data_IF_578875293059
#
_entry.id   IF_578875293059
#
_cell.length_a   1.000
_cell.length_b   1.000
_cell.length_c   1.000
_cell.angle_alpha   90.00
_cell.angle_beta   90.00
_cell.angle_gamma   90.00
#
_symmetry.space_group_name_H-M   'P 1'
#
loop_
_entity.id
_entity.type
_entity.pdbx_description
1 polymer ?
#
# COMPACT_ATOMS: atom_id res chain seq x y z
N UNK A 1 -7.98 1.83 -1.34
CA UNK A 1 -6.89 0.38 -0.83
C UNK A 1 -6.63 -0.02 0.27
N UNK A 2 -6.32 -0.77 0.70
CA UNK A 2 -5.42 -1.12 1.88
C UNK A 2 -4.26 -1.85 1.36
N UNK A 3 -3.11 -1.49 3.04
CA UNK A 3 -2.05 -2.27 2.32
C UNK A 3 -1.52 -3.42 3.25
N UNK A 4 -0.24 -4.47 2.97
CA UNK A 4 -0.47 -5.56 4.00
C UNK A 4 0.28 -4.87 5.93
N UNK A 5 -0.28 -6.03 6.36
CA UNK A 5 -0.31 -6.03 7.82
C UNK A 5 -1.52 -5.14 8.64
N UNK A 6 -2.92 -5.02 7.83
CA UNK A 6 -3.68 -4.44 7.85
C UNK A 6 -4.81 -5.43 9.32
N UNK A 7 -4.69 -6.71 8.96
CA UNK A 7 -5.66 -7.70 10.44
C UNK A 7 -4.88 -8.03 11.28
N UNK A 8 -3.22 -7.86 11.54
CA UNK A 8 -2.48 -8.22 11.97
C UNK A 8 -1.45 -7.14 12.57
N UNK A 9 -1.03 -7.13 13.98
CA UNK A 9 -0.01 -6.12 14.31
C UNK A 9 1.62 -6.69 13.69
N UNK A 10 2.13 -6.04 13.16
CA UNK A 10 3.34 -7.03 12.56
C UNK A 10 4.33 -6.98 13.55
N UNK A 11 4.23 -6.83 14.94
CA UNK A 11 4.69 -6.91 16.28
C UNK A 11 3.79 -8.11 17.25
N UNK A 12 2.82 -8.15 17.05
CA UNK A 12 1.77 -8.57 17.61
C UNK A 12 0.75 -9.80 17.10
N UNK A 13 1.24 -11.13 16.92
CA UNK A 13 0.19 -12.05 16.60
C UNK A 13 -0.98 -12.79 17.70
N UNK A 14 -1.41 -11.46 18.62
CA UNK A 14 -2.66 -11.95 19.49
C UNK A 14 -3.97 -12.31 18.91
N UNK A 15 -4.75 -13.18 18.92
CA UNK A 15 -5.66 -13.67 18.36
C UNK A 15 -6.71 -12.99 17.97
N UNK A 16 -6.89 -12.43 16.98
CA UNK A 16 -7.47 -11.63 16.42
C UNK A 16 -8.83 -12.46 16.03
N UNK A 17 -10.37 -12.37 16.26
CA UNK A 17 -11.38 -12.66 15.09
C UNK A 17 -11.27 -11.88 14.08
N UNK A 18 -10.50 -12.59 12.73
CA UNK A 18 -10.31 -12.29 11.60
C UNK A 18 -11.59 -12.52 10.61
N UNK A 19 -12.94 -13.42 11.20
CA UNK A 19 -13.89 -13.48 10.40
C UNK A 19 -14.55 -12.04 10.11
N UNK A 20 -14.81 -11.64 11.36
CA UNK A 20 -15.80 -10.69 10.97
C UNK A 20 -15.05 -9.24 10.96
N UNK A 21 -13.67 -8.96 10.98
CA UNK A 21 -13.24 -7.97 9.91
C UNK A 21 -13.05 -8.60 8.68
N UNK A 22 -12.92 -9.46 7.90
CA UNK A 22 -12.76 -10.10 6.77
C UNK A 22 -14.36 -9.79 6.04
N UNK A 23 -15.15 -9.99 7.03
CA UNK A 23 -16.83 -9.31 6.25
C UNK A 23 -16.71 -8.15 6.21
N UNK A 24 -15.82 -7.16 7.07
CA UNK A 24 -16.14 -5.33 6.99
C UNK A 24 -15.51 -5.12 5.84
N UNK A 25 -14.56 -5.25 5.81
CA UNK A 25 -13.65 -5.27 4.89
C UNK A 25 -13.93 -5.39 3.15
N UNK A 26 -14.72 -6.43 3.40
CA UNK A 26 -15.18 -7.24 2.38
C UNK A 26 -16.36 -6.27 1.45
N UNK A 27 -17.26 -5.27 2.56
CA UNK A 27 -17.96 -4.54 2.02
C UNK A 27 -17.60 -3.10 1.59
N UNK A 28 -16.42 -2.54 2.20
CA UNK A 28 -15.40 -1.27 2.10
C UNK A 28 -15.83 -1.10 0.21
N UNK A 29 -15.92 -2.00 -0.75
CA UNK A 29 -15.78 -2.05 -2.07
C UNK A 29 -14.18 -1.61 -2.72
N UNK A 30 -13.50 -2.02 -2.20
CA UNK A 30 -11.82 -1.69 -2.59
C UNK A 30 -11.58 -2.18 -3.89
N UNK A 31 -11.48 -1.47 -4.62
CA UNK A 31 -10.80 -1.60 -5.33
C UNK A 31 -9.85 -2.42 -6.03
N UNK A 32 -8.66 -2.55 -4.65
CA UNK A 32 -7.23 -3.43 -4.56
C UNK A 32 -7.02 -3.42 -3.10
N UNK A 33 -6.52 -4.67 -2.58
CA UNK A 33 -5.80 -4.92 -1.29
C UNK A 33 -4.58 -6.06 -1.24
N UNK A 34 -3.52 -5.46 -0.39
CA UNK A 34 -2.61 -6.51 -0.08
C UNK A 34 -2.81 -6.97 0.97
N UNK A 35 -2.31 -8.27 1.21
CA UNK A 35 -1.97 -9.07 2.39
C UNK A 35 -0.74 -9.58 2.41
N UNK A 36 0.01 -9.54 3.69
CA UNK A 36 1.54 -10.15 4.14
C UNK A 36 1.18 -11.52 3.88
N UNK A 37 2.50 -12.40 3.45
CA UNK A 37 2.58 -13.56 3.80
C UNK A 37 2.13 -14.33 5.14
N UNK A 38 2.69 -13.44 6.37
CA UNK A 38 1.90 -13.77 7.40
C UNK A 38 0.14 -13.82 7.83
N UNK A 39 -0.45 -12.28 7.14
CA UNK A 39 -2.10 -12.95 6.96
C UNK A 39 -2.60 -13.87 6.12
N UNK A 40 -1.81 -14.31 4.72
CA UNK A 40 -2.17 -15.15 3.44
C UNK A 40 -2.37 -16.68 4.95
N UNK A 41 -1.02 -16.95 5.21
CA UNK A 41 -0.85 -17.99 6.09
C UNK A 41 -1.54 -18.31 7.29
N UNK A 42 -2.36 -16.67 8.18
CA UNK A 42 -3.35 -16.63 8.92
C UNK A 42 -4.83 -17.00 8.76
N UNK A 43 -4.91 -16.53 7.53
CA UNK A 43 -6.32 -16.86 7.24
C UNK A 43 -6.39 -18.45 6.23
N UNK A 44 -5.76 -18.95 5.92
CA UNK A 44 -5.44 -20.50 5.59
C UNK A 44 -5.81 -21.20 6.54
N UNK A 45 -5.29 -21.25 7.83
CA UNK A 45 -4.80 -21.53 9.29
C UNK A 45 -6.22 -21.65 9.54
N UNK A 46 -6.98 -20.69 9.42
CA UNK A 46 -8.23 -20.56 9.87
C UNK A 46 -9.72 -20.74 9.00
N UNK A 47 -9.16 -20.95 7.93
CA UNK A 47 -10.50 -21.60 6.33
C UNK A 47 -10.87 -20.63 6.10
N UNK A 48 -10.37 -19.10 5.88
CA UNK A 48 -11.29 -18.15 5.77
C UNK A 48 -10.53 -17.71 4.46
N UNK A 49 -11.62 -17.75 3.12
CA UNK A 49 -11.43 -17.30 1.73
C UNK A 49 -11.02 -15.97 1.68
N UNK A 50 -10.02 -15.66 1.16
CA UNK A 50 -8.98 -14.34 0.73
C UNK A 50 -10.13 -13.65 -0.27
N UNK A 51 -10.66 -12.56 -0.53
CA UNK A 51 -11.46 -12.09 -1.87
C UNK A 51 -10.78 -12.11 -3.02
N UNK A 52 -10.87 -11.89 -4.22
CA UNK A 52 -9.95 -12.26 -5.30
C UNK A 52 -9.66 -10.81 -6.00
N UNK A 53 -10.18 -10.15 -5.16
CA UNK A 53 -9.15 -8.63 -5.59
C UNK A 53 -8.22 -8.05 -4.15
N UNK A 54 -8.21 -9.01 -3.98
CA UNK A 54 -6.96 -8.79 -2.26
C UNK A 54 -5.60 -10.05 -3.18
N UNK A 55 -4.54 -9.23 -3.31
CA UNK A 55 -3.29 -9.99 -3.60
C UNK A 55 -2.47 -10.07 -2.28
N UNK A 56 -1.57 -11.08 -2.51
CA UNK A 56 -0.43 -11.27 -1.16
C UNK A 56 0.97 -11.28 -1.93
N UNK A 57 1.62 -10.29 -0.96
CA UNK A 57 3.28 -10.38 -1.08
C UNK A 57 3.70 -11.23 -1.26
N UNK A 58 4.53 -11.84 -2.27
CA UNK A 58 5.16 -13.09 -2.44
C UNK A 58 6.75 -13.08 -2.51
N UNK A 59 7.66 -13.75 -2.86
CA UNK A 59 8.86 -13.37 -3.18
C UNK A 59 9.30 -13.30 -4.26
N UNK A 60 8.17 -13.05 -5.48
CA UNK A 60 7.95 -12.34 -6.79
C UNK A 60 7.48 -10.85 -6.58
N UNK A 61 8.25 -10.22 -7.90
CA UNK A 61 7.65 -8.80 -8.22
C UNK A 61 6.47 -9.18 -9.08
N UNK A 62 5.23 -8.82 -8.83
CA UNK A 62 3.79 -8.65 -9.37
C UNK A 62 3.20 -7.07 -9.56
N UNK A 63 2.54 -7.01 -10.67
CA UNK A 63 1.88 -5.94 -10.96
C UNK A 63 0.59 -6.18 -11.63
N UNK A 64 -0.32 -5.30 -11.55
CA UNK A 64 -1.29 -5.29 -11.50
C UNK A 64 -1.87 -3.62 -12.66
N UNK A 65 -2.82 -4.27 -13.51
CA UNK A 65 -3.37 -3.18 -14.08
C UNK A 65 -4.78 -2.73 -13.73
N UNK A 66 -5.19 -1.50 -13.04
CA UNK A 66 -6.71 -1.27 -12.30
C UNK A 66 -7.41 -0.54 -13.42
N UNK A 67 -8.73 -1.43 -13.95
CA UNK A 67 -9.39 -0.19 -14.77
C UNK A 67 -9.10 0.27 -15.82
N UNK A 68 -7.68 -0.21 -16.31
CA UNK A 68 -7.53 0.27 -17.47
C UNK A 68 -6.47 2.03 -16.99
N UNK A 69 -6.94 2.59 -15.77
CA UNK A 69 -6.55 3.95 -15.59
C UNK A 69 -4.97 4.46 -14.13
N UNK A 70 -4.69 2.79 -14.33
CA UNK A 70 -3.50 2.93 -12.97
C UNK A 70 -2.75 1.43 -12.92
N UNK A 71 -1.33 1.70 -12.61
CA UNK A 71 -0.56 -0.01 -12.28
C UNK A 71 -0.37 0.08 -11.12
N UNK A 72 -0.72 -0.91 -10.08
CA UNK A 72 0.14 -1.04 -9.21
C UNK A 72 0.91 -2.37 -9.34
N UNK A 73 2.28 -1.96 -8.65
CA UNK A 73 2.95 -2.08 -8.26
C UNK A 73 3.02 -3.05 -7.12
N UNK A 74 3.70 -4.60 -6.70
CA UNK A 74 3.52 -5.22 -5.46
C UNK A 74 4.74 -5.64 -5.64
N UNK A 75 5.63 -5.21 -4.28
CA UNK A 75 7.05 -5.29 -4.26
C UNK A 75 7.37 -6.52 -3.48
N UNK A 76 8.14 -7.37 -3.47
CA UNK A 76 7.87 -8.63 -3.04
C UNK A 76 8.19 -8.91 -1.54
N UNK A 77 8.44 -9.90 -0.71
CA UNK A 77 8.84 -9.80 0.77
C UNK A 77 10.25 -9.73 0.75
N UNK A 78 10.88 -9.36 1.63
CA UNK A 78 12.13 -9.23 2.42
C UNK A 78 12.77 -9.69 3.50
N UNK A 79 13.71 -9.97 3.82
CA UNK A 79 13.91 -10.79 4.98
C UNK A 79 15.02 -9.65 5.42
N UNK A 80 15.80 -9.17 4.41
CA UNK A 80 17.25 -8.17 4.98
C UNK A 80 17.68 -7.96 3.89
N UNK A 81 18.75 -7.33 4.20
CA UNK A 81 19.67 -6.42 3.46
C UNK A 81 20.26 -7.12 1.67
N UNK A 82 20.24 -8.22 1.93
CA UNK A 82 20.66 -8.92 1.05
C UNK A 82 19.75 -9.03 -0.43
N UNK A 83 18.29 -9.73 0.61
CA UNK A 83 17.18 -9.76 -0.57
C UNK A 83 16.67 -8.06 -0.99
N UNK A 84 17.06 -7.49 -0.26
CA UNK A 84 16.84 -5.65 -1.05
C UNK A 84 17.89 -5.54 -1.87
N UNK A 85 18.76 -5.77 -1.90
CA UNK A 85 19.60 -5.82 -3.14
C UNK A 85 19.50 -6.01 -4.16
N UNK A 86 19.55 -7.71 -4.29
CA UNK A 86 18.82 -8.57 -5.03
C UNK A 86 17.37 -7.65 -6.01
N UNK A 87 16.01 -7.83 -4.87
CA UNK A 87 15.34 -6.88 -5.59
C UNK A 87 15.56 -5.99 -6.29
N UNK A 88 16.53 -5.21 -5.67
CA UNK A 88 16.34 -3.26 -6.24
C UNK A 88 16.22 -3.48 -7.56
N UNK A 89 17.21 -4.65 -8.52
CA UNK A 89 17.74 -4.41 -9.96
C UNK A 89 16.48 -5.17 -10.59
N UNK A 90 15.99 -5.94 -9.94
CA UNK A 90 14.24 -6.55 -10.62
C UNK A 90 13.44 -5.90 -10.88
N UNK A 91 13.18 -4.97 -9.66
CA UNK A 91 12.13 -3.58 -9.73
C UNK A 91 12.37 -2.84 -10.48
N UNK A 92 14.03 -2.84 -10.44
CA UNK A 92 14.08 -1.44 -11.86
C UNK A 92 13.75 -2.05 -12.94
N UNK A 93 14.03 -3.16 -13.35
CA UNK A 93 13.76 -3.70 -14.85
C UNK A 93 12.31 -4.25 -15.24
N UNK A 94 11.50 -4.16 -13.98
CA UNK A 94 9.69 -4.16 -14.08
C UNK A 94 9.57 -3.23 -14.21
N UNK A 95 9.86 -2.30 -13.50
CA UNK A 95 9.34 -0.35 -13.22
C UNK A 95 9.79 0.20 -14.84
N UNK A 96 10.81 -0.29 -15.85
CA UNK A 96 11.19 0.01 -17.39
C UNK A 96 10.31 -0.38 -17.97
N UNK A 97 9.88 -2.30 -17.98
CA UNK A 97 8.59 -2.44 -18.46
C UNK A 97 7.00 -2.07 -18.83
N UNK A 98 6.68 -1.58 -17.53
CA UNK A 98 5.71 -1.21 -16.85
C UNK A 98 5.74 0.48 -17.52
N UNK A 99 6.67 1.27 -17.46
CA UNK A 99 6.72 2.42 -17.74
C UNK A 99 6.85 2.24 -19.42
N UNK A 100 7.37 1.45 -20.39
CA UNK A 100 7.60 1.48 -21.38
C UNK A 100 6.18 0.67 -21.94
N UNK A 101 5.63 -0.02 -21.05
CA UNK A 101 3.85 -0.71 -21.83
C UNK A 101 2.78 -0.07 -21.78
N UNK A 102 2.87 1.01 -20.32
CA UNK A 102 1.96 2.45 -20.16
C UNK A 102 2.27 3.46 -19.62
N UNK A 103 2.46 4.04 -20.91
CA UNK A 103 3.61 4.95 -20.81
C UNK A 103 2.55 6.77 -20.01
N UNK A 104 1.53 6.13 -20.13
CA UNK A 104 0.99 7.61 -19.62
C UNK A 104 -0.42 7.29 -18.33
N UNK A 105 -0.04 5.80 -17.84
CA UNK A 105 -0.55 5.30 -16.60
C UNK A 105 0.02 6.02 -15.24
N UNK A 106 -0.59 6.37 -14.55
CA UNK A 106 0.62 6.66 -13.09
C UNK A 106 0.36 5.27 -12.24
N UNK A 107 2.06 4.89 -11.83
CA UNK A 107 2.41 4.00 -11.27
C UNK A 107 2.54 3.95 -9.76
N UNK A 108 2.01 3.03 -9.07
CA UNK A 108 1.77 3.33 -7.11
C UNK A 108 2.74 1.71 -7.36
N UNK A 109 3.79 2.10 -6.06
CA UNK A 109 4.16 0.56 -5.98
C UNK A 109 4.31 0.61 -4.17
N UNK A 110 3.71 -0.82 -4.12
CA UNK A 110 3.35 -1.26 -2.52
C UNK A 110 4.28 -1.98 -2.03
N UNK A 111 4.89 -1.42 -0.72
CA UNK A 111 5.77 -2.46 -0.27
C UNK A 111 5.50 -2.57 1.71
N UNK A 112 6.03 -3.52 1.86
CA UNK A 112 5.92 -4.60 3.11
C UNK A 112 6.85 -4.20 3.84
N UNK A 113 7.88 -4.02 3.72
CA UNK A 113 9.49 -3.76 3.70
C UNK A 113 9.93 -3.09 5.35
N UNK A 114 8.61 -2.15 5.86
CA UNK A 114 9.06 -1.31 7.18
C UNK A 114 9.85 -0.24 6.91
N UNK A 115 9.44 0.48 7.32
CA UNK A 115 10.35 2.01 7.06
C UNK A 115 11.69 1.93 6.83
N UNK A 116 12.55 1.06 7.71
CA UNK A 116 13.86 1.17 7.41
C UNK A 116 14.31 0.82 6.16
N UNK A 117 14.06 -0.25 5.83
CA UNK A 117 14.35 -0.35 4.43
C UNK A 117 13.85 -0.19 3.32
N UNK A 118 12.70 0.76 3.62
CA UNK A 118 11.67 1.50 2.43
C UNK A 118 12.83 2.62 2.38
N UNK A 119 13.22 3.47 3.16
CA UNK A 119 14.20 4.90 3.16
C UNK A 119 15.64 4.61 2.73
N UNK A 120 16.43 3.02 3.10
CA UNK A 120 17.36 3.01 2.76
C UNK A 120 16.96 2.44 0.83
N UNK A 121 15.73 1.91 0.70
CA UNK A 121 15.59 1.57 -0.92
C UNK A 121 15.69 2.83 -1.09
N UNK A 122 14.97 3.75 -1.17
CA UNK A 122 14.63 5.13 -1.33
C UNK A 122 15.61 6.15 -1.73
N UNK A 123 16.52 6.15 -0.34
CA UNK A 123 18.19 6.74 -0.58
C UNK A 123 18.73 6.86 -1.48
N UNK A 124 18.85 4.99 -1.42
CA UNK A 124 20.25 4.35 -1.94
C UNK A 124 20.23 3.92 -3.33
N UNK A 125 19.26 3.36 -3.78
CA UNK A 125 18.21 2.98 -5.38
C UNK A 125 17.56 4.03 -5.69
N UNK A 126 17.44 4.86 -5.59
CA UNK A 126 16.40 5.98 -6.32
C UNK A 126 15.83 5.59 -7.12
N UNK A 127 14.43 4.67 -6.77
CA UNK A 127 13.88 3.74 -7.72
C UNK A 127 13.50 5.40 -8.90
N UNK A 128 12.70 4.86 -10.01
CA UNK A 128 11.85 5.57 -10.77
C UNK A 128 10.24 5.00 -10.49
N UNK A 129 10.15 4.90 -9.26
CA UNK A 129 8.39 5.25 -8.69
C UNK A 129 7.52 6.50 -8.46
N UNK A 130 7.02 6.30 -9.32
CA UNK A 130 6.51 8.06 -8.59
C UNK A 130 5.66 8.08 -7.47
N UNK A 131 4.91 7.19 -7.07
CA UNK A 131 4.36 6.87 -5.90
C UNK A 131 4.38 5.53 -5.11
N UNK A 132 5.22 5.84 -3.50
CA UNK A 132 5.89 4.16 -2.97
C UNK A 132 4.20 4.61 -1.77
N UNK A 133 4.04 3.47 -1.80
CA UNK A 133 3.36 2.62 -0.47
C UNK A 133 3.83 1.87 0.55
N UNK A 134 4.46 2.65 1.27
CA UNK A 134 5.14 1.54 2.33
C UNK A 134 4.32 1.02 3.58
N UNK A 135 4.55 -0.10 3.88
CA UNK A 135 3.57 -0.97 5.08
C UNK A 135 4.94 -1.59 5.72
N UNK A 136 4.33 -2.42 7.17
CA UNK A 136 4.69 -3.12 7.50
C UNK A 136 6.14 -2.53 9.02
N UNK A 137 6.78 -2.86 9.67
CA UNK A 137 7.19 -2.32 10.83
C UNK A 137 7.92 -0.38 10.91
N UNK A 138 7.34 -0.32 12.08
CA UNK A 138 8.26 1.90 11.61
C UNK A 138 6.83 2.52 11.86
N UNK A 139 7.21 3.94 11.52
CA UNK A 139 6.29 4.67 12.00
C UNK A 139 5.43 5.26 10.64
N UNK A 140 4.47 5.62 10.81
CA UNK A 140 4.06 6.45 9.62
C UNK A 140 4.46 7.80 9.03
N UNK A 141 3.91 8.00 7.69
CA UNK A 141 4.31 8.87 6.93
C UNK A 141 3.07 9.43 6.20
N UNK A 142 2.52 10.97 6.86
CA UNK A 142 1.75 11.72 6.23
C UNK A 142 2.05 11.65 4.93
N UNK A 143 3.36 11.90 4.39
CA UNK A 143 3.41 11.79 3.06
C UNK A 143 4.77 12.72 2.80
N UNK A 144 5.98 12.05 2.03
CA UNK A 144 6.92 12.88 2.16
C UNK A 144 7.77 12.99 0.41
N UNK A 145 7.96 13.76 0.09
CA UNK A 145 8.56 13.81 -1.85
C UNK A 145 9.63 13.60 -1.43
N UNK A 146 10.16 12.65 -2.19
CA UNK A 146 11.38 12.18 -1.96
C UNK A 146 12.61 11.99 -3.54
N UNK A 147 13.33 11.51 -3.74
CA UNK A 147 14.33 11.74 -4.58
C UNK A 147 14.28 12.39 -5.36
N UNK A 148 14.78 13.59 -4.94
CA UNK A 148 15.10 14.89 -5.94
C UNK A 148 13.64 15.35 -6.21
N UNK A 149 12.35 14.91 -5.85
CA UNK A 149 10.86 15.46 -6.04
C UNK A 149 10.02 13.85 -7.46
N UNK A 150 10.85 13.11 -7.30
CA UNK A 150 10.30 11.94 -8.26
C UNK A 150 9.54 11.13 -7.34
N UNK A 151 9.19 11.05 -6.43
CA UNK A 151 8.67 10.11 -5.39
C UNK A 151 7.95 10.73 -4.27
N UNK A 152 6.33 10.37 -4.30
CA UNK A 152 5.88 10.47 -3.01
C UNK A 152 5.79 9.27 -2.11
N UNK A 153 6.50 9.28 -0.88
CA UNK A 153 6.37 8.35 -0.20
C UNK A 153 5.55 8.57 1.15
N UNK A 154 4.34 7.57 1.09
CA UNK A 154 3.53 7.59 2.05
C UNK A 154 3.25 6.02 2.80
N UNK A 155 2.70 6.43 4.51
CA UNK A 155 3.02 5.10 4.96
C UNK A 155 2.23 5.22 5.71
N UNK A 156 0.78 4.74 5.71
CA UNK A 156 -0.89 5.09 6.34
C UNK A 156 -0.83 4.55 7.98
N UNK A 157 -0.63 5.33 8.96
CA UNK A 157 -1.29 5.25 10.24
C UNK A 157 -1.74 3.82 10.43
N UNK A 158 -1.37 2.94 11.14
CA UNK A 158 -2.21 1.77 12.02
C UNK A 158 -3.16 1.48 12.70
N UNK A 159 -3.74 0.76 12.48
CA UNK A 159 -5.18 0.61 12.96
C UNK A 159 -6.38 1.52 12.63
N UNK A 160 -6.25 1.88 11.24
CA UNK A 160 -6.99 2.56 10.71
C UNK A 160 -7.65 4.13 11.40
N UNK A 161 -6.36 4.86 12.11
CA UNK A 161 -6.58 6.42 12.36
C UNK A 161 -6.96 7.54 11.39
N UNK A 162 -6.49 7.14 10.26
CA UNK A 162 -6.38 7.84 9.70
C UNK A 162 -7.25 7.33 7.82
N UNK A 163 -7.44 8.09 6.90
CA UNK A 163 -7.23 7.58 5.58
C UNK A 163 -6.39 8.95 4.99
N UNK A 164 -5.61 8.09 3.73
CA UNK A 164 -4.71 9.44 2.86
C UNK A 164 -5.77 9.05 1.88
N UNK A 165 -5.71 10.31 1.18
CA UNK A 165 -5.74 10.75 -0.20
C UNK A 165 -4.28 11.82 -0.89
N UNK A 166 -4.44 10.76 -2.15
CA UNK A 166 -3.47 11.14 -3.27
C UNK A 166 -4.42 11.39 -4.28
N UNK A 167 -4.40 12.67 -4.60
CA UNK A 167 -5.30 12.85 -5.84
C UNK A 167 -3.96 13.47 -6.86
N UNK A 168 -3.76 12.36 -7.84
CA UNK A 168 -3.08 13.04 -9.13
C UNK A 168 -3.89 13.75 -9.95
N UNK A 169 -3.69 14.92 -10.11
CA UNK A 169 -4.16 15.78 -11.18
C UNK A 169 -3.90 16.31 -12.12
N UNK A 170 -2.34 15.56 -12.78
CA UNK A 170 -2.19 15.90 -13.88
C UNK A 170 -0.73 15.08 -14.13
N UNK A 171 -0.80 13.84 -14.54
CA UNK A 171 0.68 12.80 -14.30
C UNK A 171 1.43 13.27 -15.66
N UNK A 172 0.96 13.89 -16.58
CA UNK A 172 1.49 14.22 -17.56
C UNK A 172 2.52 15.19 -17.33
N UNK A 173 1.87 16.13 -16.81
CA UNK A 173 3.05 17.29 -16.50
C UNK A 173 4.22 16.77 -15.02
N UNK A 174 3.51 15.66 -14.31
CA UNK A 174 4.76 15.01 -13.37
C UNK A 174 5.95 14.15 -14.49
N UNK A 175 5.20 13.44 -15.63
CA UNK A 175 6.49 13.06 -16.68
C UNK A 175 7.19 14.22 -17.54
N UNK A 176 6.71 14.95 -18.02
CA UNK A 176 7.07 16.14 -18.26
C UNK A 176 8.68 16.55 -17.76
N UNK A 177 8.18 16.67 -16.42
CA UNK A 177 8.88 17.98 -15.14
C UNK A 177 9.96 16.81 -14.58
N UNK A 178 9.42 15.18 -14.69
CA UNK A 178 10.22 13.94 -13.78
C UNK A 178 9.60 14.42 -12.57
N UNK A 179 8.85 14.99 -11.77
CA UNK A 179 9.22 15.75 -10.70
C UNK A 179 7.43 15.99 -9.97
N UNK A 180 7.20 15.75 -8.86
CA UNK A 180 5.86 16.17 -7.77
C UNK A 180 5.85 17.54 -7.89
N UNK A 181 4.89 18.41 -7.96
CA UNK A 181 4.77 20.03 -8.01
C UNK A 181 3.49 20.21 -7.17
N UNK A 182 3.61 20.00 -5.58
CA UNK A 182 2.12 20.02 -5.11
C UNK A 182 1.34 21.55 -5.70
N UNK A 183 0.20 20.99 -5.60
CA UNK A 183 -1.20 21.65 -5.76
C UNK A 183 -1.09 22.41 -7.30
N UNK A 184 -0.10 21.74 -7.99
CA UNK A 184 0.12 21.80 -9.34
C UNK A 184 -0.48 20.72 -10.19
N UNK A 185 0.48 19.40 -9.56
CA UNK A 185 0.28 17.70 -10.52
C UNK A 185 -0.03 16.69 -10.04
N UNK A 186 0.11 17.20 -8.27
CA UNK A 186 -0.61 16.69 -7.22
C UNK A 186 -0.69 16.76 -5.62
N UNK A 187 -1.90 16.52 -5.08
CA UNK A 187 -1.86 17.02 -3.84
C UNK A 187 -2.54 15.90 -2.79
N UNK A 188 -1.63 15.73 -1.23
CA UNK A 188 -2.12 14.81 -0.65
C UNK A 188 -2.80 15.66 0.46
N UNK A 189 -3.48 14.40 1.82
CA UNK A 189 -4.25 14.83 2.84
C UNK A 189 -4.67 13.64 3.55
N UNK A 190 -4.21 14.00 4.76
CA UNK A 190 -4.50 13.06 5.85
C UNK A 190 -5.39 13.04 6.64
N UNK A 191 -6.48 12.20 6.45
CA UNK A 191 -7.82 12.72 7.22
C UNK A 191 -7.89 11.58 8.13
N UNK A 192 -8.27 12.60 9.25
CA UNK A 192 -7.97 11.69 10.65
C UNK A 192 -9.52 11.04 11.21
N UNK A 193 -9.30 9.85 11.37
CA UNK A 193 -10.81 9.40 11.77
C UNK A 193 -10.67 9.13 13.19
N UNK A 194 -11.10 10.29 13.78
CA UNK A 194 -11.18 10.56 15.05
C UNK A 194 -13.19 11.01 15.25
N UNK A 195 -13.67 10.97 16.59
CA UNK A 195 -14.83 11.12 17.34
C UNK A 195 -15.59 12.73 16.12
N UNK A 196 -15.34 13.10 15.07
CA UNK A 196 -15.86 13.70 14.25
C UNK A 196 -16.34 13.50 13.10
N UNK A 197 -16.03 12.05 12.89
CA UNK A 197 -16.74 11.07 11.58
C UNK A 197 -17.62 10.32 12.35
N UNK A 198 -18.55 10.07 12.21
CA UNK A 198 -20.10 9.59 12.92
C UNK A 198 -19.50 7.88 11.98
N UNK A 199 -19.81 6.79 12.88
CA UNK A 199 -19.71 5.70 12.64
C UNK A 199 -20.44 5.26 11.31
N UNK A 200 -20.42 4.67 10.44
CA UNK A 200 -20.96 4.03 9.73
C UNK A 200 -22.18 3.26 10.53
N UNK A 201 -23.64 3.40 10.39
CA UNK A 201 -24.59 2.21 11.70
C UNK A 201 -24.48 1.09 10.61
N UNK A 202 -24.63 0.73 9.86
CA UNK A 202 -24.08 -1.04 9.38
C UNK A 202 -22.87 -1.45 9.99
N UNK A 203 -22.18 -0.61 9.48
CA UNK A 203 -20.69 -1.18 10.60
C UNK A 203 -20.34 -1.40 11.62
N UNK A 204 -21.07 -0.65 12.54
CA UNK A 204 -20.89 -0.64 13.68
C UNK A 204 -22.30 -1.44 14.32
N UNK A 205 -23.55 -1.90 13.94
CA UNK A 205 -24.52 -2.90 14.27
C UNK A 205 -24.24 -4.27 13.81
N UNK A 206 -23.21 -4.32 13.25
CA UNK A 206 -22.30 -5.48 12.46
C UNK A 206 -21.61 -6.11 13.59
N UNK A 207 -20.35 -4.98 14.02
CA UNK A 207 -19.57 -5.35 15.54
C UNK A 207 -20.12 -5.54 16.48
N UNK A 208 -21.04 -4.55 16.54
CA UNK A 208 -21.89 -4.89 17.88
C UNK A 208 -22.17 -6.21 17.77
N UNK A 209 -22.68 -6.98 16.96
CA UNK A 209 -23.15 -8.31 16.94
C UNK A 209 -22.12 -9.47 16.72
N UNK A 210 -20.76 -8.88 16.68
CA UNK A 210 -20.35 -10.16 16.47
C UNK A 210 -18.76 -9.96 16.93
N UNK A 211 -18.41 -8.98 17.91
CA UNK A 211 -17.27 -9.09 18.93
C UNK A 211 -18.14 -8.56 20.35
N UNK A 212 -19.47 -8.72 20.42
CA UNK A 212 -19.62 -8.52 22.02
C UNK A 212 -20.65 -9.67 22.15
#
# INVERSE_FOLDING_TARGET
MFGPFEFIDPLDSSNSNLNPLVNIYSKFQYNFGVLSKKEKQLFLAKGISIPSFWKTVDNEINFYLLDDKLVILVLPFIEGKKDLAYFSEQVEQVVKKIVNKYPFLPLIAISSWGEYWEDYYLQYYKPDIPVFLGSGPGRAIEGRVVNHGRTLWVRPYSKGKAVFQIDITDYEKYKQQNKWLYKENFFWKTHWLGNKIYPDPEVSNFIEKEFR
#
